data_IF_971095639554
#
_entry.id   IF_971095639554
#
_cell.length_a   1.000
_cell.length_b   1.000
_cell.length_c   1.000
_cell.angle_alpha   90.00
_cell.angle_beta   90.00
_cell.angle_gamma   90.00
#
_symmetry.space_group_name_H-M   'P 1'
#
loop_
_entity.id
_entity.type
_entity.pdbx_description
1 polymer ?
#
# COMPACT_ATOMS: atom_id res chain seq x y z
N UNK A 1 -31.81 7.55 19.23
CA UNK A 1 -32.14 9.15 19.71
C UNK A 1 -31.99 10.04 19.28
N UNK A 2 -32.27 10.11 17.18
CA UNK A 2 -32.47 10.66 16.43
C UNK A 2 -33.95 10.92 16.67
N UNK A 3 -34.89 9.98 16.67
CA UNK A 3 -36.01 10.22 16.38
C UNK A 3 -36.68 10.24 17.68
N UNK A 4 -36.43 9.76 18.73
CA UNK A 4 -37.09 9.73 19.95
C UNK A 4 -36.20 10.50 21.26
N UNK A 5 -35.61 11.25 20.80
CA UNK A 5 -34.18 11.56 22.08
C UNK A 5 -33.64 10.50 22.99
N UNK A 6 -33.99 9.43 22.91
CA UNK A 6 -33.80 8.12 23.80
C UNK A 6 -32.42 7.26 23.21
N UNK A 7 -31.69 6.50 24.24
CA UNK A 7 -31.62 7.45 25.34
C UNK A 7 -31.23 9.14 25.11
N UNK A 8 -30.61 9.44 26.29
CA UNK A 8 -30.07 11.01 26.55
C UNK A 8 -28.93 10.88 26.07
N UNK A 9 -27.95 12.01 25.36
CA UNK A 9 -26.76 11.97 24.70
C UNK A 9 -25.64 11.43 26.03
N UNK A 10 -25.61 12.03 26.75
CA UNK A 10 -24.98 12.03 28.19
C UNK A 10 -25.06 10.20 28.33
N UNK A 11 -26.13 9.22 27.90
CA UNK A 11 -25.90 7.82 28.14
C UNK A 11 -25.86 7.14 27.12
N UNK A 12 -25.42 7.84 26.17
CA UNK A 12 -24.56 6.25 24.73
C UNK A 12 -23.31 6.77 24.95
N UNK A 13 -22.65 5.12 24.90
CA UNK A 13 -21.61 5.21 24.76
C UNK A 13 -21.00 5.49 23.85
N UNK A 14 -19.81 6.18 23.71
CA UNK A 14 -18.80 6.06 22.52
C UNK A 14 -19.23 7.73 21.84
N UNK A 15 -20.30 8.32 22.62
CA UNK A 15 -20.72 9.79 21.98
C UNK A 15 -19.22 10.73 22.55
N UNK A 16 -18.58 11.38 21.53
CA UNK A 16 -18.03 12.36 22.22
C UNK A 16 -19.28 14.28 21.67
N UNK A 17 -19.83 14.31 22.48
CA UNK A 17 -20.78 15.93 22.01
C UNK A 17 -20.51 17.23 22.67
N UNK A 18 -20.75 18.28 22.40
CA UNK A 18 -20.86 19.45 23.40
C UNK A 18 -22.13 20.12 23.48
N UNK A 19 -22.38 20.19 25.09
CA UNK A 19 -23.63 20.15 25.48
C UNK A 19 -24.74 22.04 25.43
N UNK A 20 -23.75 22.68 25.04
CA UNK A 20 -24.16 24.16 24.70
C UNK A 20 -23.14 24.98 23.54
N UNK A 21 -23.51 25.32 22.99
CA UNK A 21 -22.64 25.87 22.05
C UNK A 21 -21.86 26.43 22.54
N UNK A 22 -19.92 26.81 22.31
CA UNK A 22 -19.01 27.59 23.14
C UNK A 22 -18.90 26.36 23.84
N UNK A 23 -19.15 25.31 24.58
CA UNK A 23 -18.72 24.56 26.09
C UNK A 23 -17.55 23.80 25.57
N UNK A 24 -16.52 23.00 26.29
CA UNK A 24 -16.03 22.09 26.09
C UNK A 24 -17.02 20.67 25.66
N UNK A 25 -15.83 19.96 24.99
CA UNK A 25 -16.98 18.64 24.55
C UNK A 25 -16.89 17.79 26.23
N UNK A 26 -17.62 16.90 26.42
CA UNK A 26 -17.80 16.16 26.95
C UNK A 26 -18.19 14.90 26.26
N UNK A 27 -16.90 13.68 26.70
CA UNK A 27 -16.73 12.55 26.15
C UNK A 27 -17.80 11.62 27.17
N UNK A 28 -18.10 10.61 26.70
CA UNK A 28 -19.53 9.83 27.44
C UNK A 28 -18.31 8.68 27.42
N UNK A 29 -18.50 7.49 28.55
CA UNK A 29 -17.64 6.24 29.06
C UNK A 29 -17.48 5.25 27.10
N UNK A 30 -16.20 5.01 26.98
CA UNK A 30 -15.88 3.79 25.74
C UNK A 30 -17.17 3.01 25.50
N UNK A 31 -17.60 3.01 24.77
CA UNK A 31 -18.46 1.74 23.94
C UNK A 31 -17.91 0.65 24.09
N UNK A 32 -18.99 -0.48 24.27
CA UNK A 32 -18.37 -2.17 24.26
C UNK A 32 -18.25 -2.41 23.03
N UNK A 33 -17.39 -3.19 22.69
CA UNK A 33 -16.70 -3.93 21.53
C UNK A 33 -18.37 -5.17 21.16
N UNK A 34 -18.81 -5.12 20.33
CA UNK A 34 -19.46 -5.82 19.68
C UNK A 34 -18.87 -7.29 19.25
N UNK A 35 -19.51 -8.80 20.13
CA UNK A 35 -19.04 -9.90 20.35
C UNK A 35 -19.24 -10.50 18.69
N UNK A 36 -19.83 -9.68 18.13
CA UNK A 36 -19.99 -10.75 16.85
C UNK A 36 -20.30 -9.12 16.19
N UNK A 37 -20.18 -9.12 14.79
CA UNK A 37 -20.37 -8.31 13.94
C UNK A 37 -22.02 -8.74 13.02
N UNK A 38 -22.35 -9.79 13.06
CA UNK A 38 -23.83 -10.44 12.75
C UNK A 38 -24.48 -9.54 13.60
N UNK A 39 -24.62 -8.82 15.16
CA UNK A 39 -25.64 -7.91 15.57
C UNK A 39 -25.62 -6.15 14.61
N UNK A 40 -24.78 -6.02 14.20
CA UNK A 40 -24.76 -4.94 13.05
C UNK A 40 -25.51 -5.14 11.72
N UNK A 41 -26.41 -4.45 11.74
CA UNK A 41 -27.24 -4.73 10.67
C UNK A 41 -26.20 -3.90 9.17
N UNK A 42 -26.91 -5.05 8.30
CA UNK A 42 -26.06 -4.42 6.84
C UNK A 42 -26.38 -3.77 6.29
N UNK A 43 -25.49 -2.50 6.20
CA UNK A 43 -25.91 -1.60 4.96
C UNK A 43 -26.28 -2.10 3.51
N UNK A 44 -26.06 -3.03 3.12
CA UNK A 44 -26.13 -3.25 2.01
C UNK A 44 -27.72 -4.09 2.05
N UNK A 45 -28.00 -5.58 2.99
CA UNK A 45 -28.97 -6.01 2.86
C UNK A 45 -30.27 -5.21 3.72
N UNK A 46 -30.52 -4.21 4.08
CA UNK A 46 -31.26 -3.46 4.68
C UNK A 46 -31.61 -2.04 3.97
N UNK A 47 -31.18 -1.97 2.63
CA UNK A 47 -31.55 -0.94 2.19
C UNK A 47 -30.86 0.34 2.23
N UNK A 48 -29.98 0.22 2.71
CA UNK A 48 -29.15 1.91 3.75
C UNK A 48 -28.68 2.31 1.69
N UNK A 49 -27.66 1.38 1.51
CA UNK A 49 -27.42 2.17 0.22
C UNK A 49 -27.99 1.93 -1.01
N UNK A 50 -28.34 3.20 -1.51
CA UNK A 50 -28.98 3.38 -2.57
C UNK A 50 -28.92 2.35 -3.86
N UNK A 51 -29.66 1.97 -4.59
CA UNK A 51 -29.74 0.90 -5.48
C UNK A 51 -28.91 1.81 -6.82
N UNK A 52 -29.06 2.89 -7.29
CA UNK A 52 -28.59 4.02 -7.86
C UNK A 52 -26.79 4.00 -8.04
N UNK A 53 -26.82 3.91 -6.72
CA UNK A 53 -25.38 4.43 -6.25
C UNK A 53 -24.18 2.99 -6.97
N UNK A 54 -24.67 1.41 -6.40
CA UNK A 54 -24.73 0.20 -6.71
C UNK A 54 -24.33 0.13 -8.41
N UNK A 55 -25.31 0.53 -8.99
CA UNK A 55 -25.64 0.28 -10.60
C UNK A 55 -24.65 1.21 -11.31
N UNK A 56 -24.09 2.30 -11.02
CA UNK A 56 -23.31 3.00 -11.28
C UNK A 56 -21.82 2.67 -12.03
N UNK A 57 -21.37 2.65 -13.11
CA UNK A 57 -19.84 2.56 -14.24
C UNK A 57 -18.78 2.33 -13.12
N UNK A 58 -17.90 1.39 -12.80
CA UNK A 58 -16.94 1.47 -12.14
C UNK A 58 -16.91 1.38 -10.61
N UNK A 59 -18.25 1.42 -9.92
CA UNK A 59 -18.50 1.46 -8.65
C UNK A 59 -17.40 0.00 -7.86
N UNK A 60 -16.69 0.24 -7.17
CA UNK A 60 -16.09 -0.86 -5.43
C UNK A 60 -17.18 -0.48 -5.03
N UNK A 61 -17.65 -1.79 -4.67
CA UNK A 61 -18.37 -2.32 -3.21
C UNK A 61 -17.10 -2.53 -1.90
N UNK A 62 -17.28 -1.37 -0.89
CA UNK A 62 -16.71 -1.88 0.03
C UNK A 62 -17.20 -2.85 1.71
N UNK A 63 -16.59 -3.98 1.40
CA UNK A 63 -17.63 -5.02 2.67
C UNK A 63 -16.34 -5.31 4.11
N UNK A 64 -17.08 -4.72 4.67
CA UNK A 64 -16.51 -5.29 6.11
C UNK A 64 -16.92 -6.63 6.69
N UNK A 65 -15.88 -7.65 7.39
CA UNK A 65 -16.32 -9.16 7.66
C UNK A 65 -15.71 -9.13 8.78
N UNK A 66 -14.96 -8.40 9.06
CA UNK A 66 -14.18 -8.63 10.66
C UNK A 66 -14.13 -7.03 11.13
N UNK A 67 -13.83 -7.13 12.61
CA UNK A 67 -13.41 -5.55 13.03
C UNK A 67 -12.44 -5.87 14.16
N UNK A 68 -10.91 -5.12 14.38
CA UNK A 68 -9.58 -5.60 15.36
C UNK A 68 -8.67 -6.06 14.23
N UNK A 69 -8.08 -6.64 14.95
CA UNK A 69 -6.93 -6.94 14.58
C UNK A 69 -5.89 -7.66 15.47
N UNK A 70 -5.03 -8.42 14.77
CA UNK A 70 -4.21 -9.37 15.58
C UNK A 70 -2.81 -8.69 15.98
N UNK A 71 -2.40 -7.48 15.63
CA UNK A 71 -1.52 -7.13 15.58
C UNK A 71 -1.65 -5.75 16.57
N UNK A 72 -0.85 -4.88 17.22
CA UNK A 72 -1.20 -3.72 18.27
C UNK A 72 -0.16 -2.58 17.72
N UNK A 73 0.28 -2.91 16.04
CA UNK A 73 0.99 -1.79 15.49
C UNK A 73 1.33 -0.49 16.01
N UNK A 74 2.79 0.02 16.28
CA UNK A 74 2.41 1.31 16.85
C UNK A 74 1.81 2.69 16.42
N UNK A 75 1.95 2.34 14.77
CA UNK A 75 1.74 3.26 13.76
C UNK A 75 0.09 3.29 13.34
N UNK A 76 -0.40 2.33 13.81
CA UNK A 76 -1.73 1.94 13.49
C UNK A 76 -2.80 1.95 14.23
N UNK A 77 -4.00 2.26 13.70
CA UNK A 77 -5.16 3.13 14.55
C UNK A 77 -6.31 1.86 14.77
N UNK A 78 -6.05 0.77 13.76
CA UNK A 78 -6.94 0.02 13.51
C UNK A 78 -7.71 -1.07 14.07
N UNK A 79 -6.63 -1.36 15.61
CA UNK A 79 -7.04 -1.94 16.05
C UNK A 79 -8.47 -1.24 16.98
N UNK A 80 -8.19 -0.35 16.92
CA UNK A 80 -10.02 0.22 17.35
C UNK A 80 -10.55 -0.30 18.71
N UNK A 81 -9.39 0.17 19.42
CA UNK A 81 -9.99 -0.40 20.68
C UNK A 81 -10.64 -2.01 21.07
N UNK A 82 -10.23 -2.42 20.13
CA UNK A 82 -11.25 -3.95 19.85
C UNK A 82 -9.79 -4.94 21.12
N UNK A 83 -10.57 -5.19 21.51
CA UNK A 83 -9.51 -6.15 22.75
C UNK A 83 -9.30 -7.89 21.82
N UNK A 84 -10.07 -8.11 20.99
CA UNK A 84 -9.90 -9.25 19.68
C UNK A 84 -10.49 -9.14 18.64
N UNK A 85 -10.37 -9.78 17.39
CA UNK A 85 -10.80 -9.69 16.06
C UNK A 85 -12.24 -10.42 16.08
N UNK A 86 -13.29 -9.70 15.64
CA UNK A 86 -14.47 -10.52 15.43
C UNK A 86 -15.07 -9.99 14.10
N UNK A 87 -15.79 -11.30 13.39
CA UNK A 87 -16.65 -11.73 12.36
C UNK A 87 -17.94 -11.59 12.49
N UNK A 88 -18.11 -11.29 11.34
CA UNK A 88 -19.31 -11.46 10.74
C UNK A 88 -19.78 -13.07 9.91
N UNK A 89 -21.20 -13.64 10.34
CA UNK A 89 -21.01 -14.91 9.60
C UNK A 89 -20.56 -14.78 7.90
N UNK A 90 -20.03 -16.10 7.85
CA UNK A 90 -20.24 -16.50 6.34
C UNK A 90 -21.36 -16.16 5.48
N UNK A 91 -22.27 -16.70 5.66
CA UNK A 91 -23.26 -16.81 5.20
C UNK A 91 -23.82 -15.51 5.04
N UNK A 92 -24.19 -14.09 5.77
CA UNK A 92 -24.13 -12.86 5.83
C UNK A 92 -23.41 -12.77 4.48
N UNK A 93 -21.74 -12.58 4.75
CA UNK A 93 -20.75 -12.17 3.42
C UNK A 93 -21.45 -12.82 1.96
N UNK A 94 -21.45 -13.71 1.87
CA UNK A 94 -21.75 -14.51 0.74
C UNK A 94 -23.86 -13.71 0.10
N UNK A 95 -24.22 -13.84 1.22
CA UNK A 95 -25.19 -12.59 0.54
C UNK A 95 -25.06 -11.59 0.03
N UNK A 96 -24.28 -10.57 0.83
CA UNK A 96 -23.63 -9.34 0.79
C UNK A 96 -22.86 -8.70 -0.82
N UNK A 97 -22.46 -10.03 -0.75
CA UNK A 97 -21.49 -10.16 -2.31
C UNK A 97 -22.66 -10.45 -3.03
N UNK A 98 -23.46 -11.31 -3.00
CA UNK A 98 -25.09 -11.73 -4.16
C UNK A 98 -25.74 -10.75 -4.63
N UNK A 99 -25.84 -9.04 -3.32
CA UNK A 99 -26.66 -8.13 -3.28
C UNK A 99 -25.77 -7.09 -4.03
N UNK A 100 -24.51 -7.33 -4.08
CA UNK A 100 -23.75 -6.06 -4.63
C UNK A 100 -23.97 -6.40 -6.23
N UNK A 101 -23.62 -7.86 -6.36
CA UNK A 101 -22.88 -8.51 -8.05
C UNK A 101 -24.73 -8.18 -8.64
N UNK A 102 -25.52 -8.55 -8.39
CA UNK A 102 -27.19 -8.59 -8.72
C UNK A 102 -26.81 -7.17 -9.08
N UNK A 103 -26.46 -5.96 -9.30
CA UNK A 103 -27.05 -4.82 -8.87
C UNK A 103 -25.72 -4.06 -10.08
N UNK A 104 -25.18 -4.49 -10.36
CA UNK A 104 -23.95 -4.80 -11.60
C UNK A 104 -22.63 -3.88 -10.72
N UNK A 105 -22.29 -4.15 -9.68
CA UNK A 105 -21.03 -4.28 -9.09
C UNK A 105 -19.99 -5.19 -9.59
N UNK A 106 -18.71 -4.80 -10.21
CA UNK A 106 -17.31 -6.04 -10.83
C UNK A 106 -16.30 -6.15 -9.62
N UNK A 107 -16.51 -4.76 -9.07
CA UNK A 107 -15.34 -4.70 -7.77
C UNK A 107 -15.43 -4.97 -6.69
N UNK A 108 -14.98 -5.45 -5.44
CA UNK A 108 -15.58 -5.94 -4.48
C UNK A 108 -14.18 -5.64 -3.60
N UNK A 109 -13.95 -4.56 -2.91
CA UNK A 109 -12.94 -4.68 -1.64
C UNK A 109 -13.32 -4.95 -0.11
N UNK A 110 -13.02 -6.11 0.57
CA UNK A 110 -12.75 -6.19 1.46
C UNK A 110 -11.84 -5.34 2.55
N UNK A 111 -12.58 -4.59 3.15
CA UNK A 111 -11.75 -3.63 4.28
C UNK A 111 -11.31 -3.64 5.32
N UNK A 112 -11.19 -5.23 5.99
CA UNK A 112 -10.32 -5.85 6.71
C UNK A 112 -9.26 -5.35 7.32
N UNK A 113 -8.86 -5.41 7.83
CA UNK A 113 -7.23 -4.76 8.54
C UNK A 113 -5.87 -6.25 7.79
N UNK A 114 -6.95 -7.34 8.24
CA UNK A 114 -5.93 -8.96 7.85
C UNK A 114 -6.99 -9.75 7.41
N UNK A 115 -7.73 -9.67 6.19
CA UNK A 115 -8.71 -10.60 6.22
C UNK A 115 -9.01 -12.29 6.99
N UNK A 116 -7.46 -12.75 6.65
CA UNK A 116 -6.85 -14.01 7.32
C UNK A 116 -6.44 -14.00 8.34
N UNK A 117 -7.18 -13.12 9.07
CA UNK A 117 -6.75 -13.58 10.66
C UNK A 117 -6.70 -14.30 11.68
N UNK A 118 -8.43 -15.33 10.77
CA UNK A 118 -8.16 -16.36 11.00
C UNK A 118 -8.23 -16.99 9.96
N UNK A 119 -7.23 -18.54 9.33
CA UNK A 119 -7.42 -18.68 8.39
C UNK A 119 -8.61 -19.53 7.60
N UNK A 120 -9.50 -20.45 8.75
CA UNK A 120 -10.28 -21.33 8.62
C UNK A 120 -11.54 -20.51 8.23
N UNK A 121 -11.62 -19.33 8.66
CA UNK A 121 -12.74 -18.27 8.60
C UNK A 121 -12.51 -18.02 7.18
N UNK A 122 -11.25 -17.64 7.05
CA UNK A 122 -11.46 -17.11 5.60
C UNK A 122 -11.21 -17.90 4.01
N UNK A 123 -10.92 -18.94 4.68
CA UNK A 123 -11.03 -20.09 3.62
C UNK A 123 -12.47 -20.43 3.60
N UNK A 124 -13.55 -20.64 4.65
CA UNK A 124 -14.83 -20.40 4.53
C UNK A 124 -15.45 -19.84 3.86
N UNK A 125 -15.36 -18.34 3.84
CA UNK A 125 -15.84 -17.06 2.98
C UNK A 125 -15.08 -17.66 1.29
N UNK A 126 -13.92 -18.14 0.93
CA UNK A 126 -13.46 -17.86 -0.29
C UNK A 126 -14.31 -19.58 -0.86
N UNK A 127 -14.41 -20.97 -0.22
CA UNK A 127 -15.15 -21.91 -0.24
C UNK A 127 -16.49 -21.32 -1.20
N UNK A 128 -17.44 -20.20 -0.09
CA UNK A 128 -18.47 -20.03 -0.67
C UNK A 128 -18.96 -18.93 -1.85
N UNK A 129 -17.93 -18.03 -1.78
CA UNK A 129 -17.60 -17.63 -2.95
C UNK A 129 -17.22 -18.21 -4.22
N UNK A 130 -16.51 -19.58 -4.07
CA UNK A 130 -16.60 -20.34 -5.16
C UNK A 130 -17.34 -20.49 -5.89
N UNK A 131 -18.55 -21.95 -4.72
CA UNK A 131 -19.72 -22.17 -4.76
C UNK A 131 -21.09 -21.76 -5.31
N UNK A 132 -21.05 -20.54 -5.09
CA UNK A 132 -21.83 -19.66 -5.99
C UNK A 132 -21.08 -19.20 -7.24
N UNK A 133 -19.85 -19.39 -8.13
CA UNK A 133 -19.60 -18.82 -9.05
C UNK A 133 -19.51 -17.28 -9.54
N UNK A 134 -19.34 -16.69 -8.56
CA UNK A 134 -18.97 -15.08 -8.41
C UNK A 134 -18.32 -14.64 -9.88
N UNK A 135 -18.97 -13.98 -10.63
CA UNK A 135 -18.28 -13.09 -11.50
C UNK A 135 -17.78 -11.67 -10.64
N UNK A 136 -16.42 -11.61 -9.95
CA UNK A 136 -16.19 -9.96 -9.35
C UNK A 136 -14.80 -10.44 -9.09
N UNK A 137 -14.16 -9.29 -9.75
CA UNK A 137 -12.67 -8.81 -9.08
C UNK A 137 -12.67 -8.79 -7.58
N UNK A 138 -12.31 -8.96 -6.45
CA UNK A 138 -11.86 -8.76 -5.36
C UNK A 138 -10.42 -8.49 -4.82
N UNK A 139 -10.51 -7.53 -3.80
CA UNK A 139 -9.56 -7.41 -3.06
C UNK A 139 -9.20 -7.67 -1.62
N UNK A 140 -8.62 -7.74 -0.85
CA UNK A 140 -8.06 -8.19 0.49
C UNK A 140 -6.92 -7.86 0.98
N UNK A 141 -6.61 -7.27 2.28
CA UNK A 141 -5.58 -7.31 3.09
C UNK A 141 -4.64 -8.03 3.54
N UNK A 142 -3.91 -8.50 3.25
CA UNK A 142 -3.20 -9.33 4.38
C UNK A 142 -2.03 -9.15 5.25
N UNK A 143 -1.75 -10.18 6.37
CA UNK A 143 -0.57 -9.90 6.71
C UNK A 143 0.81 -10.66 6.42
N UNK A 144 1.64 -10.76 6.28
CA UNK A 144 2.95 -12.00 6.06
C UNK A 144 2.76 -12.61 7.39
N UNK A 145 2.54 -14.27 6.33
CA UNK A 145 2.77 -15.01 7.29
C UNK A 145 1.28 -15.78 7.96
N UNK A 146 0.34 -14.90 7.65
CA UNK A 146 -1.49 -15.07 7.66
C UNK A 146 -2.13 -15.60 6.32
N UNK A 147 -1.03 -16.10 5.66
CA UNK A 147 -1.58 -17.49 4.61
C UNK A 147 -1.04 -18.88 4.89
N UNK A 148 -1.78 -19.57 3.97
CA UNK A 148 -1.29 -21.19 3.59
C UNK A 148 -1.31 -21.65 2.43
N UNK A 149 -0.95 -22.89 1.83
CA UNK A 149 -1.34 -23.53 0.75
C UNK A 149 -3.04 -23.43 0.18
N UNK A 150 -3.53 -24.22 1.35
CA UNK A 150 -4.99 -23.83 1.14
C UNK A 150 -5.53 -22.47 0.24
N UNK A 151 -5.96 -21.48 1.13
CA UNK A 151 -5.90 -20.58 1.28
C UNK A 151 -5.65 -19.90 -0.07
N UNK A 152 -3.73 -19.87 -0.23
CA UNK A 152 -3.69 -19.45 -1.74
C UNK A 152 -4.19 -20.36 -3.03
N UNK A 153 -4.05 -21.31 -2.81
CA UNK A 153 -5.09 -22.13 -3.58
C UNK A 153 -6.58 -22.16 -4.21
N UNK A 154 -7.17 -21.45 -2.52
CA UNK A 154 -8.89 -21.07 -3.06
C UNK A 154 -8.71 -19.69 -3.69
N UNK A 155 -7.66 -18.53 -3.53
CA UNK A 155 -7.31 -17.32 -4.57
C UNK A 155 -6.96 -17.78 -5.88
N UNK A 156 -6.61 -18.55 -5.93
CA UNK A 156 -6.00 -18.94 -7.56
C UNK A 156 -7.25 -19.96 -8.25
N UNK A 157 -7.91 -20.74 -7.40
CA UNK A 157 -9.25 -21.25 -8.01
C UNK A 157 -10.58 -20.42 -8.46
N UNK A 158 -10.74 -19.20 -7.78
CA UNK A 158 -11.47 -18.14 -8.01
C UNK A 158 -11.64 -17.70 -9.01
N UNK A 159 -9.90 -17.02 -9.06
CA UNK A 159 -9.70 -16.53 -10.56
C UNK A 159 -10.02 -17.09 -11.78
N UNK A 160 -9.85 -18.67 -11.50
CA UNK A 160 -9.78 -19.54 -12.72
C UNK A 160 -11.67 -19.51 -12.63
N UNK A 161 -12.76 -19.38 -12.32
CA UNK A 161 -13.85 -19.62 -12.44
C UNK A 161 -14.33 -18.63 -13.63
N UNK A 162 -13.49 -17.37 -13.82
CA UNK A 162 -13.94 -16.94 -15.34
C UNK A 162 -12.60 -15.24 -14.93
N UNK A 163 -13.13 -15.51 -16.32
CA UNK A 163 -11.73 -14.68 -17.07
C UNK A 163 -11.56 -13.13 -16.48
N UNK A 164 -12.85 -12.70 -15.87
CA UNK A 164 -12.50 -11.70 -15.07
C UNK A 164 -12.32 -11.63 -13.92
N UNK A 165 -12.16 -12.64 -13.10
CA UNK A 165 -12.04 -12.81 -11.61
C UNK A 165 -10.79 -12.29 -11.91
N UNK A 166 -10.12 -11.14 -11.16
CA UNK A 166 -8.83 -10.88 -10.47
C UNK A 166 -9.01 -10.89 -9.28
N UNK A 167 -7.89 -11.56 -8.34
CA UNK A 167 -7.89 -11.51 -6.86
C UNK A 167 -6.47 -10.12 -6.97
N UNK A 168 -6.44 -9.11 -6.05
CA UNK A 168 -5.75 -8.50 -5.45
C UNK A 168 -5.48 -8.41 -3.86
N UNK A 169 -4.44 -8.76 -3.40
CA UNK A 169 -3.73 -9.19 -2.27
C UNK A 169 -2.91 -8.04 -1.27
N UNK A 170 -3.04 -7.11 -0.64
CA UNK A 170 -2.63 -6.33 -0.37
C UNK A 170 -1.87 -6.45 1.00
N UNK A 171 -0.75 -6.27 0.50
CA UNK A 171 0.61 -7.51 1.92
C UNK A 171 1.67 -5.89 2.57
N UNK A 172 0.97 -6.18 4.22
CA UNK A 172 1.60 -4.98 5.01
C UNK A 172 3.08 -5.18 5.17
N UNK A 173 4.25 -5.05 4.25
CA UNK A 173 5.58 -5.23 4.85
C UNK A 173 6.08 -4.35 5.67
N UNK A 174 5.74 -2.70 5.40
CA UNK A 174 6.20 -2.21 6.39
C UNK A 174 7.96 -1.12 5.90
N UNK A 175 8.64 -2.85 6.34
CA UNK A 175 10.31 -2.71 6.42
C UNK A 175 10.44 -4.30 6.47
N UNK A 176 11.84 -4.68 6.43
CA UNK A 176 13.00 -5.96 6.37
C UNK A 176 13.50 -5.85 7.82
N UNK A 177 13.63 -4.45 8.27
CA UNK A 177 14.52 -4.27 9.29
C UNK A 177 13.88 -4.58 10.56
N UNK A 178 13.95 -5.64 11.36
CA UNK A 178 12.98 -6.85 12.42
C UNK A 178 13.42 -5.57 13.39
N UNK A 179 14.34 -5.23 13.94
CA UNK A 179 14.64 -4.34 15.23
C UNK A 179 13.51 -3.32 15.07
N UNK A 180 13.22 -2.65 13.64
CA UNK A 180 12.15 -1.65 13.62
C UNK A 180 11.10 -1.81 13.78
N UNK A 181 10.65 -3.01 12.90
CA UNK A 181 9.24 -3.48 13.45
C UNK A 181 8.64 -4.04 14.57
N UNK A 182 10.32 -4.74 15.77
CA UNK A 182 9.89 -5.51 16.67
C UNK A 182 9.25 -3.99 17.88
N UNK A 183 10.14 -3.03 17.23
CA UNK A 183 9.62 -1.53 17.94
C UNK A 183 8.45 -0.93 17.77
N UNK A 184 8.12 -1.05 16.38
CA UNK A 184 6.87 -0.56 16.01
C UNK A 184 5.82 -1.63 16.44
N UNK A 185 5.94 -2.85 17.19
CA UNK A 185 5.02 -3.73 17.84
C UNK A 185 4.42 -4.54 16.39
N UNK A 186 5.46 -4.94 15.47
CA UNK A 186 5.21 -5.68 14.30
C UNK A 186 5.73 -7.25 14.45
N UNK A 187 5.82 -7.49 15.25
CA UNK A 187 6.83 -8.72 15.28
C UNK A 187 6.40 -9.91 14.07
N UNK A 188 7.44 -9.63 13.19
CA UNK A 188 7.28 -10.88 11.98
C UNK A 188 8.37 -11.65 11.88
N UNK A 189 8.52 -13.12 11.59
CA UNK A 189 10.01 -13.33 10.71
C UNK A 189 10.04 -13.61 9.56
N UNK A 190 11.05 -12.94 8.85
CA UNK A 190 12.18 -13.28 7.69
C UNK A 190 11.37 -14.03 6.82
N UNK A 191 11.30 -15.77 7.24
CA UNK A 191 10.06 -16.56 6.82
C UNK A 191 8.56 -16.85 6.54
N UNK A 192 8.48 -15.69 7.03
CA UNK A 192 6.87 -15.64 6.90
C UNK A 192 6.32 -14.70 5.81
N UNK A 193 7.40 -13.40 5.52
CA UNK A 193 7.71 -12.97 4.28
C UNK A 193 7.75 -13.71 2.83
N UNK A 194 8.51 -14.74 3.29
CA UNK A 194 9.46 -15.35 2.20
C UNK A 194 8.20 -16.38 1.97
N UNK A 195 8.02 -17.16 2.51
CA UNK A 195 6.71 -17.75 2.28
C UNK A 195 5.34 -17.38 2.05
N UNK A 196 5.03 -16.05 2.42
CA UNK A 196 3.89 -15.23 1.79
C UNK A 196 4.47 -15.41 0.35
N UNK A 197 5.13 -14.85 -0.06
CA UNK A 197 5.43 -14.34 -1.41
C UNK A 197 5.63 -15.55 -2.15
N UNK A 198 5.80 -16.02 -2.29
CA UNK A 198 5.93 -17.99 -2.92
C UNK A 198 5.05 -18.20 -2.97
N UNK A 199 4.02 -18.63 -1.74
CA UNK A 199 2.71 -18.87 -2.51
C UNK A 199 1.58 -17.61 -2.66
N UNK A 200 1.77 -16.49 -2.86
CA UNK A 200 1.44 -15.66 -3.69
C UNK A 200 1.78 -15.97 -5.36
N UNK A 201 3.24 -15.92 -5.50
CA UNK A 201 3.71 -16.12 -6.75
C UNK A 201 2.97 -17.74 -7.58
N UNK A 202 3.25 -18.80 -6.84
CA UNK A 202 2.85 -19.50 -7.06
C UNK A 202 1.26 -20.36 -7.55
N UNK A 203 0.42 -18.70 -7.19
CA UNK A 203 -0.74 -19.39 -7.68
C UNK A 203 -0.96 -17.91 -8.36
N UNK A 204 0.25 -17.12 -9.06
CA UNK A 204 -0.21 -16.30 -9.91
C UNK A 204 -1.12 -15.27 -9.23
N UNK A 205 -1.14 -14.94 -8.24
CA UNK A 205 -1.88 -13.77 -7.53
C UNK A 205 -1.05 -12.22 -7.57
N UNK A 206 -2.25 -11.27 -7.91
CA UNK A 206 -1.53 -9.98 -8.25
C UNK A 206 -1.16 -9.47 -6.69
N UNK A 207 0.02 -8.98 -6.03
CA UNK A 207 0.18 -8.67 -4.75
C UNK A 207 0.60 -6.83 -5.03
N UNK A 208 -0.19 -6.19 -4.18
CA UNK A 208 0.19 -5.37 -3.71
C UNK A 208 0.70 -5.16 -2.54
N UNK A 209 1.98 -4.42 -2.80
CA UNK A 209 2.99 -4.62 -1.39
C UNK A 209 3.16 -2.72 -0.91
N UNK A 210 2.93 -3.03 0.64
CA UNK A 210 3.42 -1.61 1.44
C UNK A 210 4.74 -1.49 2.04
N UNK A 211 5.33 -0.47 1.84
CA UNK A 211 6.67 -0.52 2.44
C UNK A 211 5.95 0.85 3.21
N UNK A 212 6.28 1.31 4.57
CA UNK A 212 6.78 2.93 5.12
C UNK A 212 8.09 3.17 5.44
N UNK A 213 8.83 3.94 4.67
CA UNK A 213 9.92 4.71 5.02
C UNK A 213 10.27 6.06 5.42
N UNK A 214 11.24 5.98 6.40
CA UNK A 214 11.58 6.58 7.58
C UNK A 214 10.99 5.96 8.87
N UNK A 215 10.44 5.02 9.41
CA UNK A 215 9.94 4.92 10.58
C UNK A 215 10.76 4.57 11.95
N UNK A 216 10.55 4.81 12.96
CA UNK A 216 11.26 5.46 13.91
C UNK A 216 12.58 4.60 14.50
N UNK A 217 13.98 4.55 13.69
CA UNK A 217 15.13 4.12 14.00
C UNK A 217 15.14 3.28 12.99
N UNK A 218 14.79 3.81 11.38
CA UNK A 218 14.82 3.58 10.37
C UNK A 218 16.32 5.03 9.86
N UNK A 219 17.34 4.67 9.05
CA UNK A 219 18.24 5.47 8.47
C UNK A 219 18.48 5.29 6.79
N UNK A 220 19.49 5.74 5.87
CA UNK A 220 19.13 6.13 4.46
C UNK A 220 19.72 4.62 4.28
N UNK A 221 20.72 3.87 4.73
CA UNK A 221 20.84 2.34 4.62
C UNK A 221 19.67 1.30 4.99
N UNK A 222 19.04 1.49 5.88
CA UNK A 222 18.40 0.36 6.21
C UNK A 222 16.93 0.34 4.95
N UNK A 223 16.76 1.53 4.70
CA UNK A 223 15.72 1.75 4.02
C UNK A 223 16.53 1.77 2.63
N UNK A 224 17.79 1.53 2.04
CA UNK A 224 18.16 0.86 1.04
C UNK A 224 18.35 -0.60 0.87
N UNK A 225 18.56 -1.25 2.42
CA UNK A 225 18.03 -2.62 2.21
C UNK A 225 17.11 -3.22 2.48
N UNK A 226 16.06 -2.35 2.59
CA UNK A 226 14.63 -2.86 2.16
C UNK A 226 14.32 -2.37 0.99
N UNK A 227 14.30 -1.62 -0.02
CA UNK A 227 14.27 -1.91 -1.24
C UNK A 227 14.74 -2.51 -2.19
N UNK A 228 16.03 -2.86 -1.79
CA UNK A 228 17.19 -3.70 -2.57
C UNK A 228 16.54 -5.33 -2.12
N UNK A 229 16.22 -5.86 -1.19
CA UNK A 229 15.67 -6.47 -0.72
C UNK A 229 14.21 -7.04 -1.90
N UNK A 230 13.33 -6.16 -1.41
CA UNK A 230 12.10 -5.82 -2.00
C UNK A 230 11.93 -6.01 -3.41
N UNK A 231 12.78 -5.47 -4.02
CA UNK A 231 12.69 -5.42 -5.71
C UNK A 231 13.76 -6.89 -6.12
N UNK A 232 14.68 -7.16 -5.04
CA UNK A 232 15.08 -9.33 -5.43
C UNK A 232 13.67 -9.76 -5.33
N UNK A 233 12.84 -9.71 -4.27
CA UNK A 233 12.11 -10.47 -4.19
C UNK A 233 10.59 -10.68 -5.27
N UNK A 234 10.39 -9.84 -6.09
CA UNK A 234 9.82 -9.07 -6.99
C UNK A 234 10.41 -10.00 -8.38
N UNK A 235 11.65 -9.94 -8.31
CA UNK A 235 12.52 -10.07 -9.69
C UNK A 235 11.49 -11.63 -10.38
N UNK A 236 11.53 -12.73 -9.51
CA UNK A 236 10.39 -13.77 -9.60
C UNK A 236 8.67 -13.10 -10.10
N UNK A 237 8.22 -12.13 -9.54
CA UNK A 237 6.93 -12.00 -9.52
C UNK A 237 6.52 -11.39 -11.20
N UNK A 238 5.42 -12.07 -11.74
CA UNK A 238 4.87 -11.62 -12.94
C UNK A 238 3.33 -10.66 -12.75
N UNK A 239 3.10 -9.95 -11.33
CA UNK A 239 2.08 -9.48 -10.90
C UNK A 239 2.13 -8.73 -9.43
N UNK A 240 2.34 -7.76 -9.83
CA UNK A 240 2.84 -6.86 -8.43
C UNK A 240 2.75 -5.40 -8.45
N UNK A 241 2.39 -4.50 -8.06
CA UNK A 241 2.44 -3.32 -7.13
C UNK A 241 3.35 -2.65 -5.69
N UNK A 242 4.78 -2.37 -6.14
CA UNK A 242 5.55 -2.09 -4.68
C UNK A 242 4.77 -0.54 -4.92
N UNK A 243 4.13 -0.13 -3.60
CA UNK A 243 3.87 1.56 -3.10
C UNK A 243 4.92 1.72 -1.95
N UNK A 244 5.88 2.52 -2.20
CA UNK A 244 6.53 3.19 -1.04
C UNK A 244 6.15 4.32 -0.18
N UNK A 245 5.50 4.40 1.12
CA UNK A 245 4.54 5.43 0.91
C UNK A 245 5.95 6.37 2.78
N UNK A 246 5.91 7.22 2.47
CA UNK A 246 6.76 8.30 3.55
C UNK A 246 5.62 7.80 4.58
N UNK A 247 6.57 7.67 5.68
CA UNK A 247 5.81 7.60 7.38
C UNK A 247 4.86 8.85 7.79
N UNK A 248 3.76 8.31 8.06
CA UNK A 248 2.19 9.50 8.13
C UNK A 248 2.36 9.27 9.92
N UNK A 249 1.97 10.48 10.71
CA UNK A 249 2.17 10.31 11.77
C UNK A 249 0.79 10.33 12.10
N UNK A 250 0.11 9.94 12.85
CA UNK A 250 -1.34 9.56 13.11
C UNK A 250 -1.51 10.16 14.56
N UNK A 251 -2.29 10.80 14.97
CA UNK A 251 -2.78 11.54 16.15
C UNK A 251 -3.18 10.60 16.62
N UNK A 252 -3.12 10.27 18.66
CA UNK A 252 -3.53 9.39 19.20
C UNK A 252 -3.03 7.61 18.54
N UNK A 253 -2.16 7.67 18.28
CA UNK A 253 -1.19 6.39 17.77
C UNK A 253 0.24 6.59 18.86
N UNK A 254 0.77 5.42 19.35
CA UNK A 254 1.79 5.38 20.12
C UNK A 254 2.95 5.80 19.20
N UNK A 255 3.13 5.53 17.97
CA UNK A 255 3.86 6.18 16.72
C UNK A 255 4.10 7.45 17.39
N UNK A 256 3.62 8.05 17.60
CA UNK A 256 3.88 9.60 17.72
C UNK A 256 4.35 10.42 19.25
N UNK A 257 4.28 9.40 20.16
CA UNK A 257 5.32 9.40 21.66
C UNK A 257 6.70 8.90 20.99
N UNK A 258 7.07 7.75 20.32
CA UNK A 258 7.97 6.77 19.84
C UNK A 258 8.92 7.86 19.12
N UNK A 259 8.38 8.70 18.01
CA UNK A 259 8.81 9.56 17.21
C UNK A 259 9.32 10.77 17.75
N UNK A 260 8.56 11.21 19.20
CA UNK A 260 9.48 12.77 19.57
C UNK A 260 10.90 11.90 20.71
N UNK A 261 10.73 10.83 21.16
CA UNK A 261 11.84 10.26 21.34
C UNK A 261 13.20 9.94 20.59
N UNK A 262 12.72 9.81 18.94
CA UNK A 262 13.76 10.08 18.00
C UNK A 262 14.09 11.47 17.33
N UNK A 263 13.13 12.38 17.97
CA UNK A 263 13.57 13.57 17.47
C UNK A 263 13.19 13.75 16.01
N UNK A 264 12.27 13.24 15.84
CA UNK A 264 11.69 13.29 14.06
C UNK A 264 10.80 14.61 13.80
N UNK A 265 10.73 15.41 12.74
CA UNK A 265 10.23 16.18 13.06
C UNK A 265 9.13 15.65 11.35
N UNK A 266 7.88 16.76 11.14
CA UNK A 266 6.95 16.29 10.42
C UNK A 266 6.86 17.70 10.14
N UNK A 267 5.48 17.17 9.11
CA UNK A 267 5.26 18.70 8.15
C UNK A 267 4.33 19.62 8.51
N UNK A 268 3.83 19.28 9.56
CA UNK A 268 3.39 20.52 10.70
C UNK A 268 2.94 19.98 12.27
N UNK A 269 3.22 20.54 12.89
CA UNK A 269 3.22 21.15 14.50
C UNK A 269 1.86 20.52 14.99
N UNK A 270 0.61 20.68 14.36
CA UNK A 270 -0.80 20.71 14.95
C UNK A 270 -1.37 19.36 14.61
N UNK A 271 -0.46 18.69 12.62
CA UNK A 271 -1.22 17.83 12.18
C UNK A 271 -0.16 16.92 11.56
N UNK A 272 0.43 16.61 12.34
CA UNK A 272 1.88 15.29 12.20
C UNK A 272 1.88 14.72 11.03
N UNK A 273 1.44 15.14 9.34
CA UNK A 273 1.10 14.24 8.38
C UNK A 273 1.70 13.32 7.82
N UNK A 274 3.60 13.98 7.65
CA UNK A 274 4.35 13.30 6.89
C UNK A 274 5.55 13.73 7.78
N UNK A 275 6.55 12.57 7.74
CA UNK A 275 7.84 12.92 8.11
C UNK A 275 8.78 14.01 7.15
N UNK A 276 9.60 14.72 7.66
CA UNK A 276 9.86 15.03 6.74
C UNK A 276 11.80 14.87 7.14
N UNK A 277 12.21 14.78 8.44
CA UNK A 277 13.30 14.13 8.56
C UNK A 277 13.42 13.75 9.69
N UNK A 278 14.64 12.99 10.09
CA UNK A 278 15.08 12.55 11.70
C UNK A 278 16.77 12.89 11.64
N UNK A 279 17.32 13.00 13.38
CA UNK A 279 19.12 13.08 13.15
C UNK A 279 19.73 11.87 12.42
N UNK A 280 18.77 10.99 12.55
CA UNK A 280 19.32 9.04 11.57
C UNK A 280 18.91 9.48 10.60
N UNK A 281 17.73 10.09 9.68
CA UNK A 281 17.89 10.49 8.43
C UNK A 281 17.31 11.83 8.02
N UNK A 282 18.80 12.43 7.83
CA UNK A 282 18.60 13.82 7.28
C UNK A 282 17.56 14.41 6.39
N UNK A 283 17.13 15.41 5.69
CA UNK A 283 16.13 15.44 5.18
C UNK A 283 16.90 15.37 3.45
N UNK A 284 18.56 15.15 3.09
CA UNK A 284 19.36 15.05 2.15
C UNK A 284 18.58 13.19 1.85
N UNK A 285 18.99 12.83 2.92
CA UNK A 285 18.70 11.50 3.08
C UNK A 285 17.50 10.88 2.35
N UNK A 286 16.39 11.46 3.09
CA UNK A 286 15.16 11.39 3.32
C UNK A 286 14.42 11.37 1.71
N UNK A 287 14.99 13.16 1.16
CA UNK A 287 14.82 13.00 -0.41
C UNK A 287 15.59 12.35 -1.46
N UNK A 288 16.75 11.71 -1.12
CA UNK A 288 17.47 10.63 -1.80
C UNK A 288 16.43 9.29 -2.06
N UNK A 289 15.94 9.48 -0.53
CA UNK A 289 14.78 7.49 -0.44
C UNK A 289 13.95 7.99 -1.47
N UNK A 290 12.96 9.05 -1.29
CA UNK A 290 11.97 9.16 -2.06
C UNK A 290 12.16 9.24 -3.59
N UNK A 291 13.54 10.20 -4.12
CA UNK A 291 13.79 9.76 -5.36
C UNK A 291 13.92 8.58 -6.02
N UNK A 292 14.50 7.73 -5.19
CA UNK A 292 14.63 5.79 -5.28
C UNK A 292 13.40 5.47 -5.81
N UNK A 293 12.14 5.58 -4.84
CA UNK A 293 11.11 4.92 -4.75
C UNK A 293 10.71 5.59 -5.65
N UNK A 294 10.30 6.82 -6.53
CA UNK A 294 9.70 7.26 -7.19
C UNK A 294 10.20 6.58 -8.51
N UNK A 295 11.65 6.41 -8.70
CA UNK A 295 12.32 5.67 -10.02
C UNK A 295 12.14 3.89 -10.16
N UNK A 296 11.79 3.50 -8.74
CA UNK A 296 11.12 2.27 -8.80
C UNK A 296 10.15 1.63 -9.20
N UNK A 297 8.70 2.93 -9.00
CA UNK A 297 7.67 2.72 -9.08
C UNK A 297 7.48 2.14 -11.11
N UNK A 298 8.38 3.50 -11.37
CA UNK A 298 8.44 3.13 -13.13
C UNK A 298 9.36 1.98 -13.32
N UNK A 299 10.22 1.39 -13.18
CA UNK A 299 11.15 0.73 -12.94
C UNK A 299 10.68 -1.10 -13.23
N UNK A 300 10.02 -0.90 -12.48
CA UNK A 300 10.05 -2.14 -11.71
C UNK A 300 8.11 -3.02 -11.76
N UNK A 301 7.29 -1.96 -11.25
CA UNK A 301 5.64 -2.17 -11.04
C UNK A 301 5.18 -2.68 -12.24
N UNK A 302 4.47 -3.69 -11.92
CA UNK A 302 3.19 -4.30 -13.10
C UNK A 302 2.44 -3.65 -13.66
N UNK A 303 2.00 -3.24 -15.14
CA UNK A 303 0.60 -2.94 -15.31
C UNK A 303 -0.76 -4.24 -14.13
N UNK A 304 -1.56 -3.59 -13.87
CA UNK A 304 -2.76 -4.59 -13.07
C UNK A 304 -3.53 -4.28 -11.90
N UNK A 305 -3.47 -2.81 -11.29
CA UNK A 305 -4.52 -2.51 -10.15
C UNK A 305 -5.50 -2.11 -10.30
N UNK A 306 -5.78 -1.11 -12.01
CA UNK A 306 -6.93 -0.38 -12.59
C UNK A 306 -7.03 -0.05 -13.46
N UNK A 307 -6.22 -1.16 -14.54
CA UNK A 307 -6.66 -0.89 -16.08
C UNK A 307 -5.48 0.69 -16.68
N UNK A 308 -4.91 1.22 -15.51
CA UNK A 308 -3.98 1.92 -15.81
C UNK A 308 -2.74 1.58 -16.29
N UNK A 309 -2.28 1.71 -17.03
CA UNK A 309 -1.36 1.57 -18.11
C UNK A 309 -0.05 2.10 -16.84
N UNK A 310 0.78 1.79 -15.61
CA UNK A 310 1.98 2.46 -15.61
C UNK A 310 3.26 2.33 -16.43
N UNK A 311 3.39 1.58 -16.89
CA UNK A 311 3.79 1.25 -18.13
C UNK A 311 3.45 0.60 -19.63
N UNK A 312 2.62 1.45 -20.39
CA UNK A 312 3.05 1.23 -21.68
C UNK A 312 2.29 2.55 -22.43
N UNK A 313 3.15 3.11 -23.52
CA UNK A 313 2.86 3.79 -24.96
C UNK A 313 3.27 2.40 -25.89
N UNK A 314 2.86 2.52 -27.04
CA UNK A 314 3.52 1.95 -27.95
C UNK A 314 5.36 2.32 -28.41
N UNK A 315 5.71 1.47 -27.65
CA UNK A 315 7.27 2.25 -27.62
C UNK A 315 7.71 1.52 -29.06
N UNK A 316 8.41 1.62 -29.86
CA UNK A 316 8.72 1.73 -31.52
C UNK A 316 9.47 -0.17 -31.28
N UNK A 317 9.84 -0.40 -30.36
CA UNK A 317 10.34 -1.79 -30.10
C UNK A 317 9.49 -2.69 -28.85
N UNK A 318 9.01 -3.84 -28.64
CA UNK A 318 8.26 -4.37 -27.67
C UNK A 318 9.39 -4.34 -26.64
N UNK A 319 9.74 -3.42 -25.91
CA UNK A 319 10.96 -4.06 -24.99
C UNK A 319 10.15 -4.05 -23.12
N UNK A 320 10.19 -4.93 -22.44
CA UNK A 320 9.69 -4.78 -21.22
C UNK A 320 10.64 -3.78 -20.51
N UNK A 321 10.58 -2.76 -19.94
CA UNK A 321 11.07 -1.86 -18.94
C UNK A 321 12.02 -2.87 -17.55
N UNK A 322 11.03 -3.31 -17.01
CA UNK A 322 11.16 -3.97 -15.99
C UNK A 322 12.35 -5.12 -16.12
N UNK A 323 12.62 -5.52 -17.95
CA UNK A 323 13.18 -6.93 -18.21
C UNK A 323 14.39 -6.30 -18.15
N UNK A 324 14.48 -5.28 -18.93
CA UNK A 324 15.38 -4.33 -19.33
C UNK A 324 16.44 -3.91 -18.14
N UNK A 325 15.37 -3.51 -17.39
CA UNK A 325 16.14 -3.04 -15.85
C UNK A 325 16.72 -4.30 -15.06
N UNK A 326 16.62 -5.74 -14.66
CA UNK A 326 17.39 -6.57 -14.15
C UNK A 326 18.49 -6.84 -15.37
N UNK A 327 18.60 -6.87 -16.73
CA UNK A 327 19.51 -7.38 -17.41
C UNK A 327 20.96 -6.40 -17.41
N UNK A 328 19.89 -4.47 -17.55
CA UNK A 328 21.44 -3.79 -17.28
C UNK A 328 21.78 -3.72 -16.20
N UNK A 329 21.50 -4.15 -14.74
CA UNK A 329 21.33 -4.73 -13.47
C UNK A 329 22.84 -5.92 -13.60
N UNK A 330 22.36 -6.83 -14.10
CA UNK A 330 23.33 -7.69 -14.28
C UNK A 330 24.56 -7.61 -14.94
N UNK A 331 24.20 -7.00 -16.31
CA UNK A 331 25.19 -6.61 -17.22
C UNK A 331 26.18 -5.75 -16.38
N UNK A 332 25.75 -4.67 -15.59
CA UNK A 332 26.97 -4.02 -15.08
C UNK A 332 27.15 -4.47 -14.12
N UNK A 333 27.05 -5.89 -13.35
CA UNK A 333 27.41 -6.19 -11.93
C UNK A 333 27.41 -5.42 -10.59
N UNK A 334 26.37 -4.54 -10.65
CA UNK A 334 25.70 -3.58 -9.92
C UNK A 334 24.66 -3.81 -8.93
N UNK A 335 24.04 -3.70 -7.53
CA UNK A 335 22.85 -3.55 -7.12
C UNK A 335 21.70 -2.81 -7.70
N UNK A 336 20.65 -3.66 -7.48
CA UNK A 336 19.14 -2.51 -7.68
C UNK A 336 19.24 -1.15 -7.68
N UNK A 337 19.76 -0.78 -6.37
CA UNK A 337 19.31 0.47 -6.05
C UNK A 337 20.85 1.74 -6.36
N UNK A 338 21.88 1.02 -6.98
CA UNK A 338 23.10 1.27 -7.72
C UNK A 338 22.79 1.49 -8.97
N UNK A 339 22.02 0.89 -9.60
CA UNK A 339 21.63 1.21 -10.79
C UNK A 339 20.06 2.13 -10.97
N UNK A 340 19.32 2.53 -10.31
CA UNK A 340 18.25 3.24 -9.63
C UNK A 340 18.65 4.50 -9.22
N UNK A 341 19.97 4.72 -8.59
CA UNK A 341 20.80 5.65 -8.34
C UNK A 341 21.46 6.91 -9.78
N UNK A 342 22.02 5.66 -10.43
CA UNK A 342 22.03 6.47 -11.84
C UNK A 342 20.83 6.70 -13.04
N UNK A 343 19.96 6.25 -13.01
CA UNK A 343 18.61 6.49 -13.33
C UNK A 343 18.23 8.13 -12.36
N UNK A 344 18.54 7.74 -11.47
CA UNK A 344 18.04 9.56 -10.27
C UNK A 344 18.67 10.71 -11.39
N UNK A 345 19.64 10.19 -11.08
CA UNK A 345 20.81 11.47 -11.63
C UNK A 345 20.50 11.85 -13.20
N UNK A 346 20.26 11.00 -13.66
CA UNK A 346 20.23 11.09 -15.15
C UNK A 346 18.45 12.02 -15.38
N UNK A 347 17.63 11.43 -14.63
CA UNK A 347 16.33 12.30 -14.54
C UNK A 347 15.95 13.44 -14.00
N UNK A 348 16.98 13.64 -12.94
CA UNK A 348 17.61 15.16 -12.01
C UNK A 348 17.40 16.10 -13.47
N UNK A 349 18.54 15.71 -14.40
CA UNK A 349 18.99 16.56 -15.31
C UNK A 349 17.60 16.82 -16.54
N UNK A 350 17.12 15.26 -16.60
CA UNK A 350 16.34 15.47 -17.59
C UNK A 350 14.62 16.53 -17.20
N UNK A 351 14.21 16.84 -16.11
CA UNK A 351 13.48 17.50 -15.58
C UNK A 351 13.95 18.57 -15.32
N UNK A 352 14.51 19.39 -14.84
CA UNK A 352 15.24 20.45 -14.91
C UNK A 352 14.95 21.34 -15.17
N UNK A 353 14.89 21.71 -16.67
CA UNK A 353 14.12 22.57 -17.90
C UNK A 353 12.24 22.39 -17.48
N UNK A 354 11.81 21.09 -17.29
CA UNK A 354 10.10 21.48 -17.17
C UNK A 354 9.74 21.66 -15.88
N UNK A 355 10.63 21.98 -14.29
CA UNK A 355 10.54 22.59 -13.21
C UNK A 355 9.70 21.60 -12.45
N UNK A 356 10.21 20.18 -12.93
CA UNK A 356 9.48 18.90 -12.27
C UNK A 356 9.95 19.37 -10.80
N UNK A 357 8.73 18.84 -10.06
CA UNK A 357 8.89 18.55 -8.28
C UNK A 357 10.32 17.39 -8.23
N UNK A 358 10.40 16.38 -9.27
CA UNK A 358 11.79 15.20 -9.23
C UNK A 358 13.22 16.33 -9.01
N UNK A 359 13.20 17.14 -9.70
CA UNK A 359 14.06 17.90 -10.25
C UNK A 359 14.70 19.31 -9.25
N UNK A 360 13.48 19.27 -8.26
CA UNK A 360 14.04 20.02 -6.71
C UNK A 360 14.83 19.76 -6.40
N UNK A 361 15.39 20.71 -5.58
CA UNK A 361 16.14 20.13 -4.28
C UNK A 361 15.54 19.66 -3.59
N UNK A 362 14.19 19.84 -3.13
CA UNK A 362 13.69 19.61 -1.39
C UNK A 362 12.57 18.17 -2.34
N UNK A 363 12.55 17.80 -3.53
CA UNK A 363 11.37 17.41 -3.96
C UNK A 363 10.10 17.19 -3.46
N UNK A 364 9.33 18.01 -3.41
CA UNK A 364 7.94 18.18 -3.13
C UNK A 364 6.93 17.33 -3.46
N UNK A 365 6.22 16.82 -2.12
CA UNK A 365 5.03 16.02 -3.24
C UNK A 365 5.83 14.63 -3.82
N UNK A 366 6.93 13.94 -3.49
CA UNK A 366 6.70 12.91 -3.87
C UNK A 366 6.31 11.69 -4.07
N UNK A 367 5.19 11.40 -3.25
CA UNK A 367 3.96 10.85 -3.63
C UNK A 367 3.37 11.37 -4.85
N UNK A 368 2.38 12.03 -4.83
CA UNK A 368 2.12 12.77 -5.83
C UNK A 368 2.58 12.56 -7.50
N UNK A 369 4.04 12.81 -7.05
CA UNK A 369 4.78 12.87 -8.47
C UNK A 369 4.85 11.43 -9.13
N UNK A 370 5.34 10.64 -8.32
CA UNK A 370 5.18 9.04 -8.87
C UNK A 370 4.18 8.54 -9.07
N UNK A 371 3.18 8.99 -8.41
CA UNK A 371 1.41 8.72 -8.92
C UNK A 371 0.82 8.96 -10.00
N UNK A 372 1.01 10.41 -9.99
CA UNK A 372 0.07 11.53 -10.61
C UNK A 372 1.21 11.81 -12.41
N UNK A 373 2.50 12.30 -11.72
CA UNK A 373 3.24 13.53 -12.63
C UNK A 373 4.29 12.75 -13.65
N UNK A 374 4.50 11.45 -12.85
CA UNK A 374 5.32 10.41 -13.57
C UNK A 374 5.92 9.86 -15.00
N UNK A 375 4.12 9.54 -14.98
CA UNK A 375 4.02 8.78 -16.40
C UNK A 375 4.13 9.75 -17.53
N UNK A 376 3.41 11.60 -17.26
CA UNK A 376 3.54 12.54 -17.83
C UNK A 376 4.75 12.87 -18.39
N UNK A 377 5.59 13.25 -17.60
CA UNK A 377 6.87 13.82 -17.46
C UNK A 377 8.00 12.95 -17.78
N UNK A 378 7.68 11.70 -18.00
CA UNK A 378 8.80 10.54 -18.23
C UNK A 378 8.21 9.66 -19.15
N UNK A 379 8.78 9.85 -20.22
CA UNK A 379 8.00 8.80 -21.21
C UNK A 379 8.67 7.34 -21.20
N UNK A 380 8.03 6.12 -21.54
CA UNK A 380 8.49 5.01 -21.63
C UNK A 380 10.22 5.14 -22.51
N UNK A 381 10.10 5.34 -23.59
CA UNK A 381 11.10 5.71 -24.51
C UNK A 381 12.21 6.25 -24.09
N UNK A 382 12.04 7.40 -23.13
CA UNK A 382 13.10 7.73 -22.53
C UNK A 382 13.99 6.72 -21.49
N UNK A 383 13.08 5.94 -20.73
CA UNK A 383 13.10 4.87 -19.88
C UNK A 383 14.18 3.45 -20.40
N UNK A 384 13.81 3.69 -21.54
CA UNK A 384 14.40 2.43 -22.35
C UNK A 384 15.95 2.66 -22.97
N UNK A 385 15.60 4.00 -23.81
CA UNK A 385 17.25 4.50 -24.07
C UNK A 385 17.65 4.54 -23.12
N UNK A 386 17.92 5.19 -21.73
CA UNK A 386 18.73 5.84 -20.97
C UNK A 386 19.43 4.21 -20.31
N UNK A 387 18.30 3.21 -20.00
CA UNK A 387 18.82 1.98 -19.70
C UNK A 387 19.60 0.94 -20.87
N UNK A 388 19.18 1.18 -21.88
CA UNK A 388 19.99 0.83 -22.78
C UNK A 388 21.25 1.29 -23.49
N UNK A 389 21.29 2.67 -23.41
CA UNK A 389 22.86 2.99 -23.12
C UNK A 389 23.94 2.92 -22.27
N UNK A 390 23.25 3.07 -20.74
CA UNK A 390 23.69 2.32 -19.59
C UNK A 390 24.24 0.90 -19.89
N UNK A 391 23.67 0.03 -20.64
CA UNK A 391 24.07 -1.58 -20.76
C UNK A 391 25.11 -1.64 -21.41
N UNK A 392 25.03 -0.29 -22.72
CA UNK A 392 26.15 -0.58 -23.95
C UNK A 392 27.46 -0.41 -23.38
N UNK A 393 27.65 0.76 -21.77
CA UNK A 393 28.91 1.10 -20.92
C UNK A 393 28.83 2.81 -21.79
N UNK A 394 27.98 3.07 -22.49
CA UNK A 394 28.57 4.26 -23.27
C UNK A 394 27.96 5.78 -22.49
N UNK A 395 27.64 5.69 -21.23
CA UNK A 395 27.11 6.52 -20.04
C UNK A 395 28.54 6.26 -19.44
N UNK A 396 29.94 6.58 -19.41
CA UNK A 396 30.36 6.71 -18.25
C UNK A 396 30.71 7.93 -17.35
N UNK A 397 30.43 7.40 -16.00
CA UNK A 397 31.01 8.30 -14.78
C UNK A 397 30.80 9.90 -15.47
N UNK A 398 32.07 9.67 -16.68
CA UNK A 398 32.19 11.61 -16.85
C UNK A 398 31.25 12.54 -17.14
N UNK A 399 30.31 11.84 -18.25
CA UNK A 399 28.94 12.85 -18.93
C UNK A 399 28.27 13.52 -17.58
N UNK A 400 27.94 12.78 -16.65
CA UNK A 400 27.16 13.69 -15.50
C UNK A 400 28.28 14.76 -14.56
N UNK A 401 29.31 14.62 -14.55
CA UNK A 401 30.42 15.35 -13.81
C UNK A 401 30.35 16.62 -15.09
N UNK A 402 30.79 15.87 -16.76
CA UNK A 402 30.79 17.30 -17.26
C UNK A 402 29.37 18.36 -17.67
N UNK A 403 28.49 17.71 -17.66
CA UNK A 403 27.06 18.68 -17.23
C UNK A 403 27.43 19.22 -15.78
N UNK A 404 27.46 18.72 -15.03
CA UNK A 404 27.51 19.33 -14.10
C UNK A 404 28.57 20.65 -13.51
N UNK A 405 29.87 20.84 -14.42
CA UNK A 405 30.67 21.32 -14.90
C UNK A 405 30.26 22.49 -15.70
N UNK A 406 29.19 21.94 -16.42
CA UNK A 406 29.34 23.38 -18.01
C UNK A 406 28.32 24.35 -17.10
N UNK A 407 27.58 24.07 -15.74
CA UNK A 407 26.69 25.26 -15.22
C UNK A 407 27.07 25.46 -14.11
N UNK A 408 28.38 25.87 -13.82
CA UNK A 408 29.06 26.63 -12.76
C UNK A 408 29.97 27.83 -13.04
N UNK A 409 29.32 28.50 -14.45
CA UNK A 409 29.97 29.57 -15.04
C UNK A 409 28.93 30.71 -15.33
#
# INVERSE_FOLDING_TARGET
HLQSRKPALKNIPGLAYRPQKNSPFTVNTKRIPFKSLSYIPSPFLEGIVDEEVLARDDVEANLETQRGCNLRCSYCIYHKDMDRVTYSDVDRVINEVRYVIKRGVKKIRFVDANFSSNKDWAKSVMKGLIKEQFETSLFFELIPGFIDEELASLFGQYQKLHLQNHITIGVGVQTINLEVLKRMRRRIRKEKFEMTFKLLQKHDIYTKIDLIIGLPGEDASSIERTLEYMVDQLRGSRAHLLCCHVMRGLPGTELLEVAKEFKMKFSSKYEPHELVESPILPRADMVKSMRRTGVLFRLINHTGWADKEFIFGNTSEKTNIRDLFFDTRDQLGISNIQLVDKIVDLLIVHLKPRKSYFSMSDFPHAETWWWVHSKREVSNDWLVNNLTELKKGALNDDKATEILLVQTE
#
